data_IF_884674325757
#
_entry.id   IF_884674325757
#
_cell.length_a   1.000
_cell.length_b   1.000
_cell.length_c   1.000
_cell.angle_alpha   90.00
_cell.angle_beta   90.00
_cell.angle_gamma   90.00
#
_symmetry.space_group_name_H-M   'P 1'
#
loop_
_entity.id
_entity.type
_entity.pdbx_description
1 polymer ?
#
# COMPACT_ATOMS: atom_id res chain seq x y z
N UNK A 1 19.97 -25.49 13.91
CA UNK A 1 18.50 -25.88 13.97
C UNK A 1 18.01 -25.92 15.08
N UNK A 2 17.12 -25.29 15.65
CA UNK A 2 16.49 -25.17 17.08
C UNK A 2 15.19 -25.75 16.77
N UNK A 3 14.71 -26.84 17.24
CA UNK A 3 13.50 -27.30 17.32
C UNK A 3 12.47 -26.27 18.44
N UNK A 4 11.87 -25.76 18.01
CA UNK A 4 10.79 -25.22 19.18
C UNK A 4 9.34 -25.24 19.19
N UNK A 5 8.59 -25.40 20.40
CA UNK A 5 7.63 -25.52 20.84
C UNK A 5 6.44 -24.55 21.07
N UNK A 6 5.91 -24.89 20.66
CA UNK A 6 4.20 -23.79 20.38
C UNK A 6 2.79 -24.64 21.00
N UNK A 7 2.48 -24.51 22.19
CA UNK A 7 0.98 -24.82 23.06
C UNK A 7 0.28 -24.59 21.99
N UNK A 8 -0.74 -25.47 21.83
CA UNK A 8 -1.61 -25.19 20.90
C UNK A 8 -3.13 -25.47 22.08
N UNK A 9 -4.11 -24.43 21.88
CA UNK A 9 -5.28 -24.11 22.06
C UNK A 9 -6.00 -25.57 23.22
N UNK A 10 -5.66 -26.53 22.37
CA UNK A 10 -6.15 -27.85 22.76
C UNK A 10 -5.34 -28.75 23.26
N UNK A 11 -4.41 -27.78 24.66
CA UNK A 11 -3.54 -28.33 25.08
C UNK A 11 -2.03 -29.24 24.41
N UNK A 12 -2.52 -29.84 23.57
CA UNK A 12 -1.10 -29.99 22.84
C UNK A 12 0.04 -29.15 22.11
N UNK A 13 1.21 -30.06 22.31
CA UNK A 13 2.21 -28.82 21.80
C UNK A 13 2.69 -29.55 20.56
N UNK A 14 3.10 -28.78 19.55
CA UNK A 14 3.22 -28.78 17.89
C UNK A 14 4.68 -28.26 18.32
N UNK A 15 5.87 -28.89 17.51
CA UNK A 15 7.32 -29.12 17.21
C UNK A 15 7.53 -28.53 15.96
N UNK A 16 8.54 -27.27 16.08
CA UNK A 16 8.26 -27.15 14.36
C UNK A 16 9.90 -26.95 14.54
N UNK A 17 10.36 -25.86 13.21
CA UNK A 17 11.69 -25.68 13.01
C UNK A 17 11.64 -24.35 12.95
N UNK A 18 12.25 -23.32 12.97
CA UNK A 18 12.06 -22.00 12.55
C UNK A 18 13.15 -21.70 11.57
N UNK A 19 13.80 -21.62 10.54
CA UNK A 19 15.08 -21.43 9.58
C UNK A 19 14.76 -19.80 9.55
N UNK A 20 15.42 -18.80 10.11
CA UNK A 20 15.50 -17.43 9.39
C UNK A 20 16.09 -17.58 8.39
N UNK A 21 15.37 -16.98 7.51
CA UNK A 21 16.34 -16.17 6.48
C UNK A 21 17.09 -15.15 6.29
N UNK A 22 18.07 -15.11 6.53
CA UNK A 22 19.03 -13.83 6.71
C UNK A 22 19.62 -13.33 5.72
N UNK A 23 20.08 -12.08 5.25
CA UNK A 23 20.86 -11.94 4.14
C UNK A 23 21.80 -12.07 4.24
N UNK A 24 22.61 -12.65 5.21
CA UNK A 24 23.96 -13.38 5.11
C UNK A 24 23.34 -14.92 4.89
N UNK A 25 22.55 -15.00 4.23
CA UNK A 25 22.17 -17.19 3.83
C UNK A 25 22.19 -16.83 2.29
N UNK A 26 22.15 -15.62 1.85
CA UNK A 26 21.76 -15.68 0.23
C UNK A 26 23.03 -14.87 -0.62
N UNK A 27 23.71 -16.41 -0.40
CA UNK A 27 25.21 -15.98 -1.33
C UNK A 27 25.33 -15.65 -2.75
N UNK A 28 24.36 -15.57 -3.61
CA UNK A 28 24.44 -15.22 -4.45
C UNK A 28 23.69 -13.73 -4.37
N UNK A 29 23.29 -13.33 -3.86
CA UNK A 29 22.89 -11.60 -3.47
C UNK A 29 24.36 -10.76 -3.00
N UNK A 30 24.83 -11.51 -1.85
CA UNK A 30 26.27 -11.33 -2.02
C UNK A 30 27.65 -11.28 -2.65
N UNK A 31 27.37 -12.27 -3.39
CA UNK A 31 28.23 -12.17 -5.11
C UNK A 31 27.85 -11.11 -5.97
N UNK A 32 26.72 -10.81 -5.83
CA UNK A 32 25.82 -9.61 -6.99
C UNK A 32 26.20 -8.49 -6.39
N UNK A 33 26.20 -8.29 -5.44
CA UNK A 33 26.28 -6.71 -4.75
C UNK A 33 26.58 -6.48 -3.50
N UNK A 34 28.25 -6.65 -3.68
CA UNK A 34 29.05 -6.93 -2.20
C UNK A 34 28.64 -5.37 -1.45
N UNK A 35 28.17 -4.99 -1.62
CA UNK A 35 28.00 -3.94 -0.83
C UNK A 35 26.86 -3.65 -0.43
N UNK A 36 26.10 -4.47 -0.73
CA UNK A 36 24.75 -4.59 -0.18
C UNK A 36 24.05 -4.22 1.19
N UNK A 37 25.05 -4.85 1.86
CA UNK A 37 25.44 -4.59 3.51
C UNK A 37 25.62 -3.17 4.10
N UNK A 38 26.55 -2.21 3.32
CA UNK A 38 27.17 -1.00 3.02
C UNK A 38 25.57 0.02 2.91
N UNK A 39 25.28 -0.62 1.93
CA UNK A 39 23.41 0.29 1.50
C UNK A 39 23.53 0.35 2.50
N UNK A 40 22.91 -0.93 3.04
CA UNK A 40 22.04 -0.77 4.37
C UNK A 40 22.57 -0.03 5.36
N UNK A 41 23.51 0.00 5.93
CA UNK A 41 23.66 1.11 6.94
C UNK A 41 23.81 2.19 6.71
N UNK A 42 23.71 2.99 5.17
CA UNK A 42 23.75 4.31 4.45
C UNK A 42 21.54 4.44 4.64
N UNK A 43 20.98 3.95 5.06
CA UNK A 43 19.49 4.22 5.02
C UNK A 43 19.00 5.04 6.25
N UNK A 44 19.98 5.05 7.21
CA UNK A 44 20.10 6.08 8.16
C UNK A 44 19.50 5.31 9.51
N UNK A 45 18.57 4.82 9.52
CA UNK A 45 17.90 4.12 10.33
C UNK A 45 18.75 2.80 11.48
N UNK A 46 18.92 2.65 12.01
CA UNK A 46 19.80 1.72 13.18
C UNK A 46 18.92 0.60 13.57
N UNK A 47 17.76 0.83 13.50
CA UNK A 47 16.70 -0.37 13.73
C UNK A 47 15.84 -0.79 12.30
N UNK A 48 16.41 0.26 11.18
CA UNK A 48 16.04 -0.80 10.14
C UNK A 48 17.50 -1.50 9.74
N UNK A 49 18.14 -1.13 9.85
CA UNK A 49 19.48 -2.34 9.33
C UNK A 49 19.82 -3.40 10.30
N UNK A 50 18.98 -3.03 11.93
CA UNK A 50 18.94 -4.68 12.66
C UNK A 50 17.65 -4.92 12.27
N UNK A 51 16.59 -4.31 11.60
CA UNK A 51 15.36 -5.81 10.97
C UNK A 51 15.48 -6.39 9.90
N UNK A 52 16.74 -5.61 9.21
CA UNK A 52 16.87 -6.52 7.59
C UNK A 52 17.96 -7.51 7.80
N UNK A 53 18.96 -7.37 8.73
CA UNK A 53 20.03 -8.15 9.07
C UNK A 53 19.45 -9.09 9.69
N UNK A 54 19.11 -8.93 10.82
CA UNK A 54 18.29 -9.59 11.91
C UNK A 54 17.09 -10.19 11.58
N UNK A 55 16.39 -9.85 10.99
CA UNK A 55 14.75 -10.37 10.53
C UNK A 55 13.89 -10.38 11.95
N UNK A 56 14.45 -9.35 12.29
CA UNK A 56 13.43 -9.03 13.73
C UNK A 56 12.47 -7.62 13.29
N UNK A 57 11.43 -7.42 12.76
CA UNK A 57 10.35 -6.78 12.24
C UNK A 57 9.33 -6.43 13.41
N UNK A 58 9.88 -6.71 14.41
CA UNK A 58 9.17 -6.07 15.42
C UNK A 58 8.50 -4.34 15.99
N UNK A 59 7.98 -4.08 15.26
CA UNK A 59 7.77 -2.89 15.59
C UNK A 59 8.39 -1.78 15.51
N UNK A 60 9.05 -0.76 14.61
CA UNK A 60 9.54 0.72 14.59
C UNK A 60 8.85 1.30 15.60
N UNK A 61 9.14 1.38 16.84
CA UNK A 61 8.23 2.32 18.04
C UNK A 61 8.19 3.46 17.62
N UNK A 62 6.19 3.61 17.69
CA UNK A 62 5.92 5.13 16.79
C UNK A 62 5.60 5.03 15.41
N UNK A 63 5.85 3.97 14.63
CA UNK A 63 5.92 4.10 13.13
C UNK A 63 3.77 4.23 12.80
N UNK A 64 3.70 4.96 11.90
CA UNK A 64 2.08 5.68 11.55
C UNK A 64 1.51 4.46 11.20
N UNK A 65 2.34 3.66 10.65
CA UNK A 65 1.45 2.28 10.01
C UNK A 65 1.68 1.39 11.14
N UNK A 66 1.16 1.26 12.08
CA UNK A 66 1.64 0.62 13.18
C UNK A 66 1.10 -1.14 12.89
N UNK A 67 -0.03 -1.22 11.76
CA UNK A 67 -0.81 -2.39 10.86
C UNK A 67 -0.16 -2.68 10.15
N UNK A 68 1.07 -2.48 9.76
CA UNK A 68 2.26 -2.94 8.62
C UNK A 68 2.59 -4.39 8.99
N UNK A 69 2.49 -5.73 8.04
CA UNK A 69 3.26 -6.70 8.52
C UNK A 69 3.52 -7.43 6.81
N UNK A 70 4.72 -7.51 6.78
CA UNK A 70 5.70 -7.64 5.53
C UNK A 70 4.92 -8.99 5.26
N UNK A 71 4.76 -10.30 6.20
CA UNK A 71 4.46 -11.92 5.98
C UNK A 71 2.94 -11.70 5.03
N UNK A 72 2.21 -10.58 5.20
CA UNK A 72 0.95 -10.23 5.76
C UNK A 72 0.18 -9.57 3.73
N UNK A 73 1.55 -8.54 3.57
CA UNK A 73 1.03 -7.56 3.18
C UNK A 73 1.84 -7.73 1.88
N UNK A 74 3.36 -8.31 2.00
CA UNK A 74 4.29 -8.40 0.95
C UNK A 74 3.55 -9.86 0.11
N UNK A 75 3.34 -10.36 -1.43
CA UNK A 75 3.27 -10.99 -1.72
C UNK A 75 4.54 -11.62 -2.87
N UNK A 76 4.82 -12.66 -3.61
CA UNK A 76 5.54 -12.82 -4.52
C UNK A 76 4.86 -12.15 -5.85
N UNK A 77 5.77 -12.05 -7.04
CA UNK A 77 5.05 -11.53 -8.13
C UNK A 77 4.84 -12.33 -8.86
N UNK A 78 3.04 -12.01 -9.51
CA UNK A 78 2.11 -13.33 -9.76
C UNK A 78 2.24 -12.77 -11.45
N UNK A 79 1.97 -13.26 -12.35
CA UNK A 79 1.02 -12.73 -13.42
C UNK A 79 -0.68 -12.80 -13.31
N UNK A 80 -0.55 -11.45 -13.00
CA UNK A 80 -1.89 -10.84 -13.13
C UNK A 80 -3.30 -11.25 -13.99
N UNK A 81 -4.25 -11.98 -13.19
CA UNK A 81 -5.10 -12.14 -14.43
C UNK A 81 -5.69 -11.15 -15.35
N UNK A 82 -6.24 -11.44 -16.43
CA UNK A 82 -6.19 -10.16 -17.63
C UNK A 82 -7.77 -9.58 -17.11
N UNK A 83 -8.80 -9.92 -16.43
CA UNK A 83 -9.69 -9.18 -16.15
C UNK A 83 -9.84 -8.71 -14.55
N UNK A 84 -8.81 -8.50 -14.02
CA UNK A 84 -8.43 -7.48 -13.29
C UNK A 84 -8.36 -6.32 -13.52
N UNK A 85 -8.73 -5.11 -13.16
CA UNK A 85 -9.28 -3.87 -13.27
C UNK A 85 -7.16 -3.31 -12.94
N UNK A 86 -6.92 -2.72 -13.91
CA UNK A 86 -5.83 -2.21 -13.62
C UNK A 86 -5.60 -0.18 -13.84
N UNK A 87 -4.92 0.16 -12.75
CA UNK A 87 -5.15 1.82 -12.28
C UNK A 87 -3.91 2.07 -12.04
N UNK A 88 -3.46 3.19 -11.96
CA UNK A 88 -2.72 3.87 -11.51
C UNK A 88 -2.31 5.18 -10.86
N UNK A 89 -1.65 5.82 -9.93
CA UNK A 89 -1.46 6.30 -9.11
C UNK A 89 -0.27 7.60 -9.18
N UNK A 90 -0.44 8.43 -8.86
CA UNK A 90 1.34 8.97 -9.12
C UNK A 90 1.22 10.49 -7.75
N UNK A 91 2.26 10.65 -7.44
CA UNK A 91 2.81 11.83 -6.61
C UNK A 91 3.93 12.66 -7.42
N UNK A 92 3.57 14.33 -7.64
CA UNK A 92 4.56 14.69 -8.58
C UNK A 92 5.76 15.80 -7.61
N UNK A 93 7.23 15.03 -8.00
CA UNK A 93 8.09 15.73 -7.78
C UNK A 93 9.24 16.10 -8.61
N UNK A 94 9.94 16.93 -8.46
CA UNK A 94 11.12 17.18 -9.45
C UNK A 94 12.65 17.59 -8.43
N UNK A 95 12.21 18.55 -7.52
CA UNK A 95 13.37 18.98 -6.78
C UNK A 95 13.55 17.66 -5.20
N UNK A 96 11.99 17.21 -5.08
CA UNK A 96 11.72 15.79 -4.21
C UNK A 96 11.74 15.49 -5.06
N UNK A 97 11.29 13.43 -4.37
CA UNK A 97 11.22 12.66 -5.35
C UNK A 97 9.66 12.38 -6.02
N UNK A 98 9.50 11.95 -7.50
CA UNK A 98 8.17 11.32 -7.77
C UNK A 98 8.01 9.63 -7.16
N UNK A 99 6.42 9.81 -7.52
CA UNK A 99 6.36 8.29 -7.06
C UNK A 99 5.03 8.03 -8.08
N UNK A 100 5.45 6.89 -8.74
CA UNK A 100 4.51 6.23 -9.84
C UNK A 100 4.15 4.74 -9.21
N UNK A 101 2.71 4.52 -9.11
CA UNK A 101 2.30 3.16 -8.52
C UNK A 101 1.26 2.59 -9.58
N UNK A 102 1.70 1.13 -9.59
CA UNK A 102 0.33 0.68 -10.52
C UNK A 102 -0.08 -0.50 -9.28
N UNK A 103 -1.15 -0.70 -9.83
CA UNK A 103 -2.19 -1.34 -9.02
C UNK A 103 -3.34 -2.19 -9.77
N UNK A 104 -3.63 -3.15 -9.34
CA UNK A 104 -4.58 -4.13 -9.79
C UNK A 104 -5.62 -4.26 -9.05
N UNK A 105 -7.02 -4.65 -9.08
CA UNK A 105 -8.10 -4.99 -8.44
C UNK A 105 -8.20 -6.33 -8.79
N UNK A 106 -8.21 -7.08 -7.37
CA UNK A 106 -9.23 -8.55 -7.41
C UNK A 106 -10.08 -8.75 -7.83
N UNK A 107 -10.78 -9.44 -8.84
CA UNK A 107 -12.05 -9.62 -9.18
C UNK A 107 -12.85 -10.21 -8.59
N UNK A 108 -11.91 -11.61 -7.91
CA UNK A 108 -12.73 -12.74 -6.90
C UNK A 108 -11.01 -12.67 -6.09
N UNK A 109 -11.63 -13.74 -5.04
CA UNK A 109 -10.88 -14.45 -4.50
C UNK A 109 -9.35 -15.18 -5.12
N UNK A 110 -8.24 -14.67 -4.70
CA UNK A 110 -7.19 -15.28 -6.06
C UNK A 110 -6.50 -16.07 -5.20
N UNK A 111 -5.74 -17.25 -5.19
CA UNK A 111 -4.94 -17.69 -4.46
C UNK A 111 -3.71 -17.69 -4.72
N UNK A 112 -2.37 -16.83 -3.63
CA UNK A 112 -1.43 -17.21 -4.16
C UNK A 112 -0.39 -18.18 -3.43
N UNK A 113 1.20 -18.35 -3.85
CA UNK A 113 1.62 -19.20 -2.85
C UNK A 113 1.36 -18.94 -1.39
N UNK A 114 1.34 -17.44 -1.32
CA UNK A 114 1.48 -16.82 0.38
C UNK A 114 0.22 -16.66 1.12
N UNK A 115 -1.28 -16.95 0.47
CA UNK A 115 -2.13 -16.83 1.12
C UNK A 115 -3.41 -17.01 0.07
N UNK A 116 -4.82 -16.35 0.23
CA UNK A 116 -5.38 -15.66 -0.37
C UNK A 116 -5.46 -14.10 -0.69
N UNK A 117 -5.03 -13.53 -2.08
CA UNK A 117 -5.82 -12.29 -2.35
C UNK A 117 -7.52 -12.12 -2.01
N UNK A 118 -7.94 -11.46 -1.01
CA UNK A 118 -9.60 -11.22 -1.26
C UNK A 118 -9.77 -10.32 -2.32
N UNK A 119 -11.31 -10.95 -2.87
CA UNK A 119 -12.02 -9.97 -3.93
C UNK A 119 -12.09 -8.63 -3.49
N UNK A 120 -11.97 -7.36 -3.86
CA UNK A 120 -12.04 -6.60 -4.20
C UNK A 120 -10.29 -5.59 -3.52
N UNK A 121 -9.64 -6.72 -2.92
CA UNK A 121 -7.95 -6.05 -2.59
C UNK A 121 -7.53 -5.12 -4.07
N UNK A 122 -6.22 -4.35 -3.54
CA UNK A 122 -5.63 -3.41 -4.07
C UNK A 122 -4.33 -4.68 -4.18
N UNK A 123 -3.58 -4.54 -5.22
CA UNK A 123 -2.59 -5.08 -5.34
C UNK A 123 -1.51 -3.92 -6.39
N UNK A 124 -0.40 -3.80 -5.47
CA UNK A 124 0.97 -2.63 -5.86
C UNK A 124 1.30 -3.51 -6.97
N UNK A 125 1.88 -3.97 -7.84
CA UNK A 125 2.56 -5.09 -8.83
C UNK A 125 3.72 -4.11 -9.54
N UNK A 126 3.64 -3.08 -9.34
CA UNK A 126 4.53 -2.55 -10.17
C UNK A 126 4.97 -0.64 -9.44
N UNK A 127 5.89 -0.53 -9.32
CA UNK A 127 6.65 0.65 -8.78
C UNK A 127 7.76 1.74 -9.60
N UNK A 128 7.55 2.96 -9.84
CA UNK A 128 8.75 3.75 -10.38
C UNK A 128 8.50 4.97 -9.63
N UNK A 129 9.64 5.02 -8.49
CA UNK A 129 10.32 5.95 -7.47
C UNK A 129 11.14 6.82 -8.76
N UNK A 130 11.20 8.31 -8.30
CA UNK A 130 11.97 8.84 -8.89
C UNK A 130 13.00 9.72 -8.10
N UNK A 131 13.97 8.99 -6.85
CA UNK A 131 14.79 9.52 -6.42
C UNK A 131 16.16 8.85 -6.84
N UNK A 132 17.12 9.54 -6.51
CA UNK A 132 18.29 9.63 -6.57
C UNK A 132 19.12 8.46 -6.28
N UNK A 133 19.73 7.50 -6.80
CA UNK A 133 20.49 6.32 -6.27
C UNK A 133 21.84 6.83 -4.81
N UNK A 134 20.75 6.05 -3.84
CA UNK A 134 22.12 6.71 -2.58
C UNK A 134 21.93 7.61 -1.64
N UNK A 135 20.62 8.56 -2.16
CA UNK A 135 20.28 9.71 -1.64
C UNK A 135 19.01 9.52 -1.47
N UNK A 136 18.35 9.43 0.02
CA UNK A 136 17.31 9.57 0.61
C UNK A 136 16.45 10.48 0.14
N UNK A 137 15.01 10.54 -0.08
CA UNK A 137 14.19 11.85 -0.68
C UNK A 137 14.76 12.86 -1.43
N UNK A 138 15.83 12.37 -2.43
CA UNK A 138 16.25 13.42 -3.54
C UNK A 138 15.57 13.38 -4.92
N UNK A 139 15.06 14.09 -5.30
CA UNK A 139 14.41 13.90 -7.20
C UNK A 139 15.40 13.84 -8.14
N UNK A 140 15.41 13.28 -8.98
CA UNK A 140 15.94 12.70 -10.11
C UNK A 140 15.75 14.27 -10.85
N UNK A 141 15.16 14.82 -10.63
CA UNK A 141 15.01 16.56 -11.53
C UNK A 141 14.47 16.04 -12.52
N UNK A 142 13.89 15.07 -13.10
CA UNK A 142 13.09 14.68 -14.33
C UNK A 142 12.22 15.86 -14.76
N UNK A 143 12.55 16.14 -15.75
CA UNK A 143 10.57 16.62 -16.63
C UNK A 143 9.62 16.34 -16.87
N UNK A 144 8.79 16.91 -16.89
CA UNK A 144 6.93 16.45 -16.75
C UNK A 144 7.37 15.27 -17.93
N UNK A 145 7.69 15.72 -19.38
CA UNK A 145 7.53 15.21 -20.55
C UNK A 145 8.62 13.67 -20.24
N UNK A 146 9.73 14.23 -19.71
CA UNK A 146 10.59 12.66 -19.49
C UNK A 146 9.42 11.79 -18.76
N UNK A 147 8.91 12.24 -17.89
CA UNK A 147 8.40 11.42 -16.77
C UNK A 147 7.14 10.84 -17.29
N UNK A 148 6.32 11.71 -18.21
CA UNK A 148 5.16 11.09 -18.77
C UNK A 148 5.74 9.68 -19.94
N UNK A 149 6.60 10.02 -20.50
CA UNK A 149 7.52 9.26 -21.40
C UNK A 149 7.56 7.88 -20.85
N UNK A 150 8.16 8.05 -19.78
CA UNK A 150 9.29 7.06 -19.02
C UNK A 150 7.62 6.15 -18.07
N UNK A 151 6.61 6.98 -17.88
CA UNK A 151 5.80 5.79 -17.82
C UNK A 151 4.91 5.21 -18.69
N UNK A 152 4.52 5.74 -20.26
CA UNK A 152 4.43 4.82 -21.24
C UNK A 152 5.11 4.28 -21.56
N UNK A 153 6.41 4.09 -21.45
CA UNK A 153 7.31 2.76 -21.77
C UNK A 153 7.26 1.74 -20.72
N UNK A 154 6.90 2.34 -19.61
CA UNK A 154 6.71 1.49 -18.78
C UNK A 154 5.43 0.17 -18.48
N UNK A 155 4.58 0.96 -19.26
CA UNK A 155 3.15 0.62 -19.63
C UNK A 155 3.11 -0.20 -21.19
N UNK A 156 4.54 -0.30 -21.84
CA UNK A 156 5.05 -1.09 -23.33
C UNK A 156 4.97 -0.45 -24.10
N UNK A 157 5.02 1.02 -24.03
CA UNK A 157 4.78 1.63 -25.53
C UNK A 157 6.56 2.03 -25.78
N UNK A 158 6.70 2.52 -27.13
CA UNK A 158 8.10 2.19 -27.89
C UNK A 158 8.39 3.89 -28.63
N UNK A 159 9.34 4.47 -27.78
CA UNK A 159 9.64 5.63 -28.58
C UNK A 159 10.72 5.72 -29.89
N UNK A 160 10.72 6.13 -30.48
CA UNK A 160 12.15 6.18 -31.42
C UNK A 160 13.12 7.29 -30.37
N UNK A 161 14.80 7.11 -31.43
CA UNK A 161 15.39 8.18 -30.92
C UNK A 161 14.96 9.56 -31.25
N UNK A 162 14.43 10.16 -32.10
CA UNK A 162 13.47 11.32 -32.27
C UNK A 162 12.47 11.69 -31.07
N UNK A 163 12.41 11.02 -30.05
CA UNK A 163 11.38 11.18 -29.01
C UNK A 163 10.20 11.02 -29.60
N UNK A 164 9.68 10.62 -31.15
CA UNK A 164 8.22 10.03 -31.30
C UNK A 164 7.88 8.69 -30.72
N UNK A 165 6.93 8.97 -30.52
CA UNK A 165 5.94 7.24 -29.97
C UNK A 165 6.02 6.36 -31.18
N UNK A 166 6.46 5.01 -31.24
CA UNK A 166 6.52 4.41 -32.16
C UNK A 166 5.06 3.70 -32.43
N UNK A 167 5.16 3.07 -30.98
CA UNK A 167 3.67 2.48 -30.46
C UNK A 167 3.51 2.48 -29.70
N UNK A 168 1.89 3.05 -29.21
CA UNK A 168 1.12 3.46 -28.16
C UNK A 168 1.61 2.18 -26.77
N UNK A 169 1.37 2.48 -25.32
CA UNK A 169 1.09 1.70 -24.64
C UNK A 169 0.21 0.10 -24.21
N UNK A 170 0.75 -0.47 -24.31
CA UNK A 170 -0.13 -2.25 -24.82
C UNK A 170 -0.75 -2.79 -23.39
N UNK A 171 -0.75 -2.17 -22.13
CA UNK A 171 -1.06 -2.46 -20.75
C UNK A 171 -2.36 -1.42 -20.76
N UNK A 172 -3.62 -2.20 -20.45
CA UNK A 172 -4.81 -1.62 -20.06
C UNK A 172 -4.95 -1.07 -18.95
N UNK A 173 -4.78 -0.10 -18.66
CA UNK A 173 -5.16 0.96 -17.84
C UNK A 173 -6.11 2.02 -17.87
N UNK A 174 -7.24 1.11 -16.55
CA UNK A 174 -8.64 1.75 -17.36
C UNK A 174 -8.24 3.38 -16.76
N UNK A 175 -8.04 3.83 -15.21
CA UNK A 175 -7.94 5.02 -14.94
C UNK A 175 -6.34 5.67 -14.37
N UNK A 176 -6.20 6.85 -14.17
CA UNK A 176 -4.77 6.94 -13.45
C UNK A 176 -5.32 8.25 -12.80
N UNK A 177 -4.73 8.75 -11.52
CA UNK A 177 -5.08 9.77 -10.55
C UNK A 177 -3.74 10.34 -10.22
N UNK A 178 -3.56 11.12 -10.20
CA UNK A 178 -2.60 12.42 -9.75
C UNK A 178 -2.82 13.58 -8.91
N UNK A 179 -1.78 14.08 -8.04
CA UNK A 179 -2.11 15.19 -7.39
C UNK A 179 -2.47 16.02 -8.05
N UNK A 180 -3.82 16.99 -7.29
CA UNK A 180 -4.31 17.98 -7.78
C UNK A 180 -3.42 19.60 -8.39
N UNK A 181 -2.51 19.68 -7.21
CA UNK A 181 -1.37 20.58 -7.57
C UNK A 181 -0.77 20.43 -8.70
N UNK A 182 -0.82 19.15 -9.37
CA UNK A 182 0.13 19.17 -10.62
C UNK A 182 -0.80 19.71 -11.87
N UNK A 183 -2.37 19.44 -11.36
CA UNK A 183 -3.07 20.75 -12.18
C UNK A 183 -3.39 22.07 -12.50
N UNK A 184 -2.53 22.90 -11.28
CA UNK A 184 -2.58 24.54 -11.36
C UNK A 184 -1.75 24.37 -12.09
N UNK A 185 -1.80 25.76 -13.42
CA UNK A 185 -1.47 26.53 -14.13
C UNK A 185 -0.50 27.87 -13.60
N UNK A 186 0.76 27.80 -13.88
CA UNK A 186 0.90 28.92 -13.24
C UNK A 186 2.43 29.25 -13.85
N UNK A 187 1.32 30.34 -15.16
CA UNK A 187 2.38 31.17 -16.55
C UNK A 187 2.57 30.57 -17.43
N UNK A 188 2.42 28.71 -17.52
CA UNK A 188 2.44 27.83 -18.74
C UNK A 188 1.89 27.11 -18.33
N UNK A 189 1.96 25.61 -19.43
CA UNK A 189 1.00 24.30 -19.31
C UNK A 189 1.19 23.69 -17.86
N UNK A 190 -0.04 23.07 -17.25
CA UNK A 190 -0.20 22.54 -16.19
C UNK A 190 1.14 21.11 -16.49
N UNK A 191 1.75 20.30 -15.48
CA UNK A 191 2.34 19.71 -15.00
C UNK A 191 1.78 18.15 -15.98
N UNK A 192 0.65 18.16 -15.31
CA UNK A 192 -0.62 17.42 -16.15
C UNK A 192 -0.86 16.95 -17.80
N UNK A 193 -0.72 18.37 -17.96
CA UNK A 193 -0.94 18.20 -19.52
C UNK A 193 0.62 18.15 -20.53
N UNK A 194 1.59 18.77 -19.36
CA UNK A 194 2.79 18.25 -20.41
C UNK A 194 3.12 16.83 -20.34
N UNK A 195 2.91 15.96 -19.18
CA UNK A 195 2.90 14.61 -18.93
C UNK A 195 2.23 13.96 -20.21
N UNK A 196 0.80 14.28 -19.99
CA UNK A 196 -0.19 14.19 -21.32
C UNK A 196 -0.15 14.33 -22.55
N UNK A 197 0.73 15.20 -22.87
CA UNK A 197 1.51 15.71 -23.91
C UNK A 197 2.25 14.58 -24.94
N UNK A 198 3.13 14.87 -23.83
CA UNK A 198 4.64 13.72 -24.23
C UNK A 198 4.07 12.28 -24.50
N UNK A 199 3.20 12.01 -24.47
CA UNK A 199 2.50 10.94 -24.48
C UNK A 199 1.55 10.34 -25.74
N UNK A 200 1.09 12.00 -26.34
CA UNK A 200 0.18 11.60 -27.19
C UNK A 200 -1.26 11.12 -26.47
N UNK A 201 -1.50 12.00 -25.64
CA UNK A 201 -2.09 11.79 -24.77
C UNK A 201 -2.86 10.14 -24.71
N UNK A 202 -2.07 9.41 -24.47
CA UNK A 202 -2.45 7.61 -24.13
C UNK A 202 -2.10 7.89 -22.62
N UNK A 203 -1.13 8.20 -21.66
CA UNK A 203 -1.20 7.99 -20.63
C UNK A 203 -1.92 9.68 -19.96
N UNK A 204 -2.94 9.42 -19.57
CA UNK A 204 -3.77 10.10 -18.82
C UNK A 204 -3.81 10.08 -17.13
N UNK A 205 -4.36 11.14 -16.35
CA UNK A 205 -4.83 10.73 -14.97
C UNK A 205 -6.16 12.50 -14.77
N UNK A 206 -6.24 11.96 -13.67
CA UNK A 206 -7.64 12.34 -13.12
C UNK A 206 -7.16 13.16 -12.30
N UNK A 207 -7.87 14.24 -11.51
CA UNK A 207 -7.34 14.82 -9.83
C UNK A 207 -7.42 13.51 -9.18
N UNK A 208 -6.69 13.60 -8.41
CA UNK A 208 -7.21 12.56 -6.84
C UNK A 208 -7.75 13.27 -5.55
N UNK A 209 -8.50 12.36 -4.82
CA UNK A 209 -8.45 13.09 -3.48
C UNK A 209 -7.18 12.82 -3.01
N UNK A 210 -7.20 14.10 -2.12
CA UNK A 210 -5.66 14.39 -1.71
C UNK A 210 -6.83 14.80 0.24
N UNK A 211 -7.44 14.53 0.28
CA UNK A 211 -7.50 14.88 1.74
C UNK A 211 -7.13 13.43 2.60
N UNK A 212 -5.99 14.08 3.44
CA UNK A 212 -5.19 13.34 4.29
C UNK A 212 -5.93 12.74 5.51
N UNK A 213 -6.57 13.77 5.88
CA UNK A 213 -7.41 13.92 7.37
C UNK A 213 -8.77 14.21 7.28
N UNK A 214 -9.84 13.89 7.89
CA UNK A 214 -11.17 14.43 7.18
C UNK A 214 -11.66 15.63 8.84
N UNK A 215 -11.89 16.09 8.36
CA UNK A 215 -12.92 17.09 9.52
C UNK A 215 -14.13 16.55 9.57
N UNK A 216 -14.99 16.06 10.91
CA UNK A 216 -15.73 15.74 10.72
C UNK A 216 -16.49 14.36 10.21
N UNK A 217 -16.19 13.05 10.48
CA UNK A 217 -16.63 11.73 10.65
C UNK A 217 -16.91 11.27 9.42
N UNK A 218 -15.79 11.78 8.13
CA UNK A 218 -15.71 11.03 6.57
C UNK A 218 -14.11 10.07 6.92
N UNK A 219 -14.32 9.19 6.33
CA UNK A 219 -12.72 8.40 6.27
C UNK A 219 -11.88 9.18 5.50
N UNK A 220 -10.54 9.62 5.97
CA UNK A 220 -9.29 10.52 5.62
C UNK A 220 -8.84 9.18 5.08
N UNK A 221 -7.91 9.85 4.01
CA UNK A 221 -7.16 9.15 2.74
C UNK A 221 -5.85 8.46 3.59
N UNK A 222 -5.87 8.53 5.14
CA UNK A 222 -4.95 7.63 5.91
C UNK A 222 -5.59 6.65 6.29
N UNK A 223 -6.99 6.69 6.99
CA UNK A 223 -7.82 5.94 7.36
C UNK A 223 -8.02 4.81 6.14
N UNK A 224 -8.21 5.32 5.46
CA UNK A 224 -8.48 4.57 4.10
C UNK A 224 -7.44 3.57 3.80
N UNK A 225 -6.34 4.01 3.90
CA UNK A 225 -5.40 3.06 3.74
C UNK A 225 -4.73 2.16 4.79
N UNK A 226 -5.30 2.80 6.00
CA UNK A 226 -5.11 1.74 7.44
C UNK A 226 -5.86 0.70 7.81
N UNK A 227 -7.43 1.22 6.98
CA UNK A 227 -8.63 0.66 6.86
C UNK A 227 -7.94 -0.75 5.75
N UNK A 228 -7.73 -0.49 4.78
CA UNK A 228 -7.25 -1.57 3.72
C UNK A 228 -5.97 -2.59 4.12
N UNK A 229 -5.49 -2.29 5.37
CA UNK A 229 -4.02 -2.91 5.78
C UNK A 229 -4.43 -3.83 6.53
N UNK A 230 -5.61 -3.25 7.46
CA UNK A 230 -5.78 -4.18 8.49
C UNK A 230 -7.18 -4.87 7.73
N UNK A 231 -7.55 -4.61 6.72
CA UNK A 231 -8.65 -5.53 6.21
C UNK A 231 -9.63 -6.14 7.18
N UNK A 232 -10.06 -7.28 7.14
CA UNK A 232 -10.97 -7.76 8.04
C UNK A 232 -10.42 -8.09 9.50
N UNK A 233 -9.04 -8.10 9.79
CA UNK A 233 -7.60 -8.94 10.54
C UNK A 233 -7.34 -9.74 10.21
N UNK A 234 -8.06 -10.46 9.69
CA UNK A 234 -7.37 -11.69 9.43
C UNK A 234 -6.45 -11.65 7.31
N UNK A 235 -7.32 -10.92 6.53
CA UNK A 235 -7.40 -10.95 5.28
C UNK A 235 -7.03 -8.98 5.03
N UNK A 236 -6.04 -8.99 4.85
CA UNK A 236 -5.85 -7.74 4.26
C UNK A 236 -6.42 -7.37 2.78
N UNK A 237 -6.42 -6.00 2.62
CA UNK A 237 -7.25 -5.71 1.84
C UNK A 237 -6.32 -4.78 0.39
N UNK A 238 -5.11 -5.08 0.93
CA UNK A 238 -3.88 -4.34 0.39
C UNK A 238 -2.38 -5.57 0.21
N UNK A 239 -2.29 -5.09 -0.64
CA UNK A 239 -0.89 -6.06 -0.96
C UNK A 239 0.07 -5.93 -1.94
N UNK A 240 1.52 -5.22 -1.90
CA UNK A 240 2.34 -5.02 -2.73
C UNK A 240 3.11 -6.08 -3.19
N UNK A 241 3.62 -6.68 -4.42
CA UNK A 241 4.69 -7.18 -4.86
C UNK A 241 6.15 -7.28 -4.51
N UNK A 242 6.91 -8.17 -4.04
CA UNK A 242 8.35 -8.21 -2.98
C UNK A 242 9.07 -7.45 -4.29
N UNK A 243 8.67 -6.77 -5.30
CA UNK A 243 9.71 -6.02 -6.26
C UNK A 243 9.52 -4.74 -5.95
N UNK A 244 8.45 -4.29 -5.53
CA UNK A 244 8.16 -2.81 -4.96
C UNK A 244 8.65 -2.63 -3.23
N UNK A 245 10.43 -2.40 -3.71
CA UNK A 245 11.18 -1.98 -2.83
C UNK A 245 11.18 -0.92 -1.96
N UNK A 246 10.22 0.17 -2.80
CA UNK A 246 10.85 1.79 -2.67
C UNK A 246 9.22 1.72 -1.30
N UNK A 247 8.41 1.08 -1.96
CA UNK A 247 7.20 1.10 -0.91
C UNK A 247 7.31 0.06 0.19
N UNK A 248 8.12 -0.95 0.15
CA UNK A 248 8.36 -1.53 1.65
C UNK A 248 9.38 -0.85 2.67
N UNK A 249 10.65 -0.22 1.63
CA UNK A 249 11.38 0.84 2.58
C UNK A 249 10.59 1.99 3.30
N UNK A 250 9.71 2.76 2.75
CA UNK A 250 9.73 4.03 3.02
C UNK A 250 8.01 3.55 3.67
N UNK A 251 7.03 3.22 3.50
CA UNK A 251 5.59 3.06 4.29
C UNK A 251 5.73 2.51 5.69
N UNK A 252 6.26 1.70 6.00
CA UNK A 252 6.22 1.25 7.32
C UNK A 252 7.00 1.92 8.20
N UNK A 253 8.11 2.48 8.04
CA UNK A 253 9.03 3.38 8.76
C UNK A 253 8.23 4.89 8.80
N UNK A 254 7.60 5.24 8.23
CA UNK A 254 7.03 6.31 8.35
C UNK A 254 6.16 7.02 9.82
N UNK A 255 6.26 8.11 10.31
CA UNK A 255 6.17 8.65 11.82
C UNK A 255 4.79 9.35 11.99
N UNK A 256 4.31 10.01 12.72
CA UNK A 256 3.34 10.33 13.10
C UNK A 256 4.44 11.92 12.71
N UNK A 257 3.62 13.08 12.35
CA UNK A 257 3.81 14.74 12.88
C UNK A 257 4.05 15.12 14.19
N UNK A 258 4.81 15.01 14.80
CA UNK A 258 5.00 15.50 16.34
C UNK A 258 4.00 16.89 16.49
N UNK A 259 3.72 17.81 15.62
CA UNK A 259 2.90 18.89 16.18
C UNK A 259 0.87 18.48 15.61
N UNK A 260 1.18 17.09 14.33
CA UNK A 260 -0.23 16.71 13.91
C UNK A 260 -0.16 15.45 14.26
N UNK A 261 -0.40 14.61 15.12
CA UNK A 261 -0.42 13.49 15.66
C UNK A 261 -1.41 12.38 14.49
N UNK A 262 -2.65 13.05 14.04
CA UNK A 262 -3.23 12.66 12.95
C UNK A 262 -2.80 12.29 11.52
N UNK A 263 -2.13 12.99 11.19
CA UNK A 263 -1.08 13.25 9.91
C UNK A 263 0.33 12.42 10.19
N UNK A 264 1.30 12.42 8.39
CA UNK A 264 2.71 11.78 8.85
C UNK A 264 3.26 12.90 8.77
N UNK A 265 4.59 12.32 8.93
CA UNK A 265 5.72 13.69 9.38
C UNK A 265 6.24 13.92 7.84
N UNK A 266 5.72 14.93 7.08
CA UNK A 266 6.31 15.45 5.97
C UNK A 266 7.67 15.92 5.11
N UNK A 267 8.21 15.80 6.53
CA UNK A 267 9.71 16.10 6.26
C UNK A 267 10.55 14.50 6.39
N UNK A 268 9.63 13.35 6.24
CA UNK A 268 9.95 11.75 5.97
C UNK A 268 9.79 11.84 4.28
N UNK A 269 10.25 10.79 3.90
CA UNK A 269 9.94 10.04 2.64
C UNK A 269 8.79 9.83 2.42
N UNK A 270 7.62 10.76 2.55
CA UNK A 270 6.33 10.60 2.23
C UNK A 270 5.34 10.56 0.65
N UNK A 271 6.48 10.56 -0.31
CA UNK A 271 5.86 10.68 -1.49
C UNK A 271 5.24 9.26 -1.90
N UNK A 272 6.08 8.38 -1.55
CA UNK A 272 4.89 7.10 -1.77
C UNK A 272 4.00 6.85 -1.20
N UNK A 273 3.92 7.25 0.23
CA UNK A 273 2.26 6.91 0.97
C UNK A 273 1.46 7.76 0.64
N UNK A 274 1.93 9.61 -0.10
CA UNK A 274 0.80 10.11 -0.39
C UNK A 274 0.63 9.18 -2.11
N UNK A 275 0.95 9.14 -3.23
CA UNK A 275 0.82 8.45 -3.76
C UNK A 275 0.31 6.98 -3.54
N UNK A 276 0.40 6.36 -3.02
CA UNK A 276 -0.76 5.38 -2.50
C UNK A 276 -1.93 5.50 -1.65
N UNK A 277 -1.68 6.45 -1.11
CA UNK A 277 -3.31 7.40 -0.68
C UNK A 277 -4.14 7.50 -1.46
N UNK A 278 -3.40 8.36 -2.50
CA UNK A 278 -4.22 8.80 -4.09
C UNK A 278 -4.69 7.68 -4.38
N UNK A 279 -3.92 6.48 -4.74
CA UNK A 279 -4.63 5.37 -5.24
C UNK A 279 -5.97 4.88 -4.51
N UNK A 280 -5.66 4.68 -2.75
CA UNK A 280 -6.83 3.99 -2.01
C UNK A 280 -7.99 4.71 -1.95
N UNK A 281 -7.70 6.11 -1.95
CA UNK A 281 -8.75 7.29 -2.26
C UNK A 281 -9.70 6.86 -3.74
N UNK A 282 -8.98 6.36 -4.31
CA UNK A 282 -9.46 6.60 -6.04
C UNK A 282 -10.88 5.67 -5.76
N UNK A 283 -10.87 4.39 -4.82
CA UNK A 283 -11.96 3.47 -4.53
C UNK A 283 -11.72 3.21 -3.15
N UNK A 284 -12.81 3.95 -2.76
CA UNK A 284 -12.85 3.89 -0.82
C UNK A 284 -13.11 2.23 -0.61
N UNK A 285 -12.11 1.96 0.48
CA UNK A 285 -12.91 0.50 0.63
C UNK A 285 -13.85 0.52 1.80
N UNK A 286 -15.11 -0.26 1.43
CA UNK A 286 -15.94 -0.04 2.23
C UNK A 286 -16.16 -1.89 3.28
N UNK A 287 -15.60 -1.59 4.43
CA UNK A 287 -15.37 -2.73 5.20
C UNK A 287 -17.10 -3.42 4.78
N UNK A 288 -17.08 -4.59 4.81
CA UNK A 288 -18.36 -5.71 4.94
C UNK A 288 -19.04 -5.02 6.54
N UNK A 289 -20.01 -4.19 6.60
CA UNK A 289 -20.51 -3.87 7.81
C UNK A 289 -20.96 -5.39 8.17
N UNK A 290 -20.26 -5.56 9.48
CA UNK A 290 -21.36 -7.06 10.47
C UNK A 290 -22.42 -6.68 10.19
N UNK A 291 -23.38 -7.66 9.40
CA UNK A 291 -25.04 -7.44 9.81
C UNK A 291 -24.84 -8.08 11.58
N UNK A 292 -25.16 -6.73 11.81
CA UNK A 292 -25.65 -7.14 13.83
C UNK A 292 -26.53 -8.10 13.29
N UNK A 293 -26.52 -9.12 14.12
CA UNK A 293 -27.69 -10.25 14.30
C UNK A 293 -28.93 -9.34 15.05
N UNK A 294 -30.02 -9.12 14.13
CA UNK A 294 -31.09 -8.26 14.86
C UNK A 294 -30.98 -9.03 16.32
N UNK A 295 -31.07 -7.78 16.95
CA UNK A 295 -31.69 -7.86 18.67
C UNK A 295 -32.81 -8.54 18.80
N UNK A 296 -32.79 -9.90 19.11
CA UNK A 296 -34.00 -10.16 19.57
C UNK A 296 -34.56 -9.24 20.81
N UNK A 297 -35.47 -8.33 20.44
CA UNK A 297 -36.30 -7.58 21.14
C UNK A 297 -36.82 -8.60 22.09
N UNK A 298 -36.47 -8.58 23.60
CA UNK A 298 -37.53 -9.20 24.25
C UNK A 298 -38.75 -8.43 24.24
N UNK A 299 -40.01 -8.96 23.50
CA UNK A 299 -40.95 -8.14 24.33
C UNK A 299 -41.31 -8.17 25.39
N UNK A 300 -41.37 -7.27 25.85
CA UNK A 300 -41.85 -6.87 27.92
C UNK A 300 -43.14 -7.14 27.89
N UNK A 301 -44.19 -7.67 26.65
CA UNK A 301 -45.58 -7.67 26.57
C UNK A 301 -45.59 -9.48 26.74
N UNK A 302 -44.79 -9.83 26.57
CA UNK A 302 -45.20 -10.98 26.38
C UNK A 302 -44.76 -12.02 27.85
N UNK A 303 -45.33 -11.10 29.24
CA UNK A 303 -45.33 -11.82 30.37
C UNK A 303 -46.74 -12.98 30.02
N UNK A 304 -46.94 -13.97 30.68
CA UNK A 304 -48.31 -14.69 30.40
C UNK A 304 -48.72 -13.88 31.75
N UNK A 305 -49.91 -13.41 32.10
CA UNK A 305 -50.79 -12.99 33.11
C UNK A 305 -50.55 -14.03 34.05
N UNK A 306 -50.46 -13.55 35.13
CA UNK A 306 -50.55 -14.28 36.27
C UNK A 306 -52.02 -14.14 36.51
N UNK A 307 -52.23 -15.31 36.64
CA UNK A 307 -54.16 -15.79 37.24
C UNK A 307 -53.70 -15.40 38.53
N UNK A 308 -54.68 -14.41 38.45
CA UNK A 308 -55.20 -14.16 40.03
C UNK A 308 -55.91 -15.16 40.40
N UNK A 309 -55.98 -15.00 41.82
CA UNK A 309 -56.71 -15.58 42.95
C UNK A 309 -56.53 -17.49 43.52
N UNK A 310 -56.33 -17.23 44.46
CA UNK A 310 -57.18 -17.90 45.54
C UNK A 310 -56.69 -17.60 47.22
N UNK A 311 -56.75 -15.97 47.85
CA UNK A 311 -57.05 -15.79 49.09
C UNK A 311 -57.70 -16.73 49.79
N UNK A 312 -57.28 -18.03 50.21
CA UNK A 312 -58.20 -18.17 51.89
C UNK A 312 -57.41 -18.66 52.77
N UNK A 313 -57.07 -18.12 53.93
CA UNK A 313 -56.45 -18.88 55.25
C UNK A 313 -57.75 -19.42 55.61
N UNK A 314 -57.16 -21.10 56.18
CA UNK A 314 -57.72 -22.12 57.51
C UNK A 314 -56.90 -22.47 57.26
#
# INVERSE_FOLDING_TARGET
MTVLERPLPNGKTHRFVFIPSRIQDNQLLMQNDPDYINNLYLVGSEQLVKAWLNGDWNAVEGAFFDCWNSSKHVVRPFALPADWTRFRSMDWGSAHPFSVGWWAIASDDYQTETGIIPRGSIVRYREWYGCKDGEANVGLKLTAEEVGRGVAEREGAVFAESGQMTKAPTEDIEYGVLDPAAFSEDGGPSIHERLSKATDYKVWFGRADNKRVSMKGAMGGWDQMRSRLKGDGERPGLFVFSTCKDFIRTVPLLQHDPDRPEDLDTKAEDHIADEARYGCMSRPYLPVKEVKKPVVQRDWFDEPEEEETNWRVA
#
